data_IF_994619489044
#
_entry.id   IF_994619489044
#
_cell.length_a   1.000
_cell.length_b   1.000
_cell.length_c   1.000
_cell.angle_alpha   90.00
_cell.angle_beta   90.00
_cell.angle_gamma   90.00
#
_symmetry.space_group_name_H-M   'P 1'
#
loop_
_entity.id
_entity.type
_entity.pdbx_description
1 polymer ?
#
# COMPACT_ATOMS: atom_id res chain seq x y z
N UNK A 1 6.11 -10.59 16.29
CA UNK A 1 7.40 -11.26 15.76
C UNK A 1 7.94 -12.63 15.38
N UNK A 2 8.11 -12.97 14.76
CA UNK A 2 7.75 -14.69 13.97
C UNK A 2 9.05 -15.04 13.59
N UNK A 3 10.02 -15.85 14.17
CA UNK A 3 11.01 -16.55 14.03
C UNK A 3 10.85 -18.70 13.37
N UNK A 4 9.73 -18.67 13.36
CA UNK A 4 9.65 -20.10 13.20
C UNK A 4 9.38 -20.45 12.10
N UNK A 5 9.46 -21.76 11.23
CA UNK A 5 10.07 -22.25 10.35
C UNK A 5 8.65 -22.14 9.36
N UNK A 6 7.03 -22.37 10.26
CA UNK A 6 6.34 -21.63 9.29
C UNK A 6 5.97 -20.70 8.73
N UNK A 7 5.75 -19.77 9.90
CA UNK A 7 5.87 -18.27 9.41
C UNK A 7 7.46 -18.06 8.38
N UNK A 8 8.34 -18.10 8.54
CA UNK A 8 9.50 -17.86 7.77
C UNK A 8 9.09 -18.46 5.80
N UNK A 9 8.56 -19.72 5.61
CA UNK A 9 8.64 -20.35 4.72
C UNK A 9 6.98 -19.61 3.51
N UNK A 10 6.52 -19.74 4.47
CA UNK A 10 4.75 -19.21 3.96
C UNK A 10 5.02 -17.34 3.61
N UNK A 11 6.35 -16.53 3.60
CA UNK A 11 6.79 -15.55 3.47
C UNK A 11 7.88 -15.63 2.26
N UNK A 12 8.56 -16.69 2.01
CA UNK A 12 9.37 -17.58 0.49
C UNK A 12 8.98 -16.67 -1.12
N UNK A 13 7.75 -16.95 -1.33
CA UNK A 13 7.00 -16.58 -2.71
C UNK A 13 6.12 -15.58 -2.65
N UNK A 14 5.83 -15.05 -4.06
CA UNK A 14 4.73 -14.03 -4.15
C UNK A 14 4.47 -15.08 -5.65
N UNK A 15 3.75 -14.21 -6.39
CA UNK A 15 2.67 -14.48 -7.34
C UNK A 15 4.34 -14.64 -9.17
N UNK A 16 5.80 -14.25 -8.38
CA UNK A 16 6.20 -14.74 -9.27
C UNK A 16 6.46 -16.28 -9.15
N UNK A 17 6.24 -16.51 -8.29
CA UNK A 17 6.83 -18.46 -7.99
C UNK A 17 8.01 -18.72 -7.63
N UNK A 18 8.87 -17.98 -7.67
CA UNK A 18 10.43 -17.09 -7.24
C UNK A 18 10.21 -18.09 -5.55
N UNK A 19 10.86 -18.26 -5.70
CA UNK A 19 11.49 -18.70 -4.23
C UNK A 19 13.63 -18.96 -3.91
N UNK A 20 13.69 -17.49 -3.09
CA UNK A 20 15.53 -17.91 -3.27
C UNK A 20 15.88 -17.97 -2.23
N UNK A 21 15.22 -17.17 -0.93
CA UNK A 21 15.70 -17.40 0.52
C UNK A 21 14.86 -17.48 1.60
N UNK A 22 15.00 -17.65 2.86
CA UNK A 22 13.99 -17.59 3.75
C UNK A 22 14.44 -16.36 4.52
N UNK A 23 13.45 -15.33 4.68
CA UNK A 23 13.46 -14.36 6.03
C UNK A 23 14.00 -14.69 6.70
N UNK A 24 15.17 -13.74 7.64
CA UNK A 24 15.55 -13.82 9.35
C UNK A 24 14.34 -13.64 10.21
N UNK A 25 12.88 -13.15 9.78
CA UNK A 25 11.95 -12.72 10.34
C UNK A 25 11.15 -12.34 9.71
N UNK A 26 9.63 -12.76 10.29
CA UNK A 26 8.09 -12.14 9.92
C UNK A 26 7.82 -11.32 10.93
N UNK A 27 7.68 -10.33 10.72
CA UNK A 27 6.92 -8.99 11.37
C UNK A 27 5.14 -8.21 11.21
N UNK A 28 4.94 -9.15 11.79
CA UNK A 28 3.15 -8.86 11.93
C UNK A 28 2.73 -7.93 12.25
N UNK A 29 3.27 -6.20 12.30
CA UNK A 29 2.37 -5.19 13.68
C UNK A 29 1.10 -4.81 13.49
N UNK A 30 0.36 -4.90 14.73
CA UNK A 30 -0.85 -5.28 15.15
C UNK A 30 -1.61 -3.84 15.26
N UNK A 31 -0.87 -2.47 14.87
CA UNK A 31 -1.23 -1.28 14.47
C UNK A 31 -0.16 -0.47 13.84
N UNK A 32 -0.60 0.68 13.06
CA UNK A 32 0.52 1.40 11.92
C UNK A 32 1.53 2.11 12.89
N UNK A 33 1.30 2.28 14.24
CA UNK A 33 2.23 3.08 15.14
C UNK A 33 3.30 2.62 16.03
N UNK A 34 3.49 0.97 15.69
CA UNK A 34 4.46 -0.09 15.45
C UNK A 34 5.87 0.29 14.40
N UNK A 35 5.25 0.45 13.10
CA UNK A 35 5.52 0.51 11.85
C UNK A 35 6.92 1.14 11.95
N UNK A 36 7.39 2.78 12.19
CA UNK A 36 8.24 3.03 12.55
C UNK A 36 9.37 2.38 13.47
N UNK A 37 9.43 2.25 14.45
CA UNK A 37 10.01 1.19 15.40
C UNK A 37 10.52 -0.10 15.03
N UNK A 38 9.77 -0.49 14.28
CA UNK A 38 9.87 -1.78 13.28
C UNK A 38 11.18 -1.52 12.36
N UNK A 39 10.40 -0.76 11.84
CA UNK A 39 11.67 -0.27 10.76
C UNK A 39 12.84 0.05 10.87
N UNK A 40 12.76 1.17 12.07
CA UNK A 40 14.22 1.82 13.13
C UNK A 40 15.02 0.48 13.37
N UNK A 41 14.21 -0.39 14.03
CA UNK A 41 15.16 -2.00 14.57
C UNK A 41 15.45 -2.82 13.46
N UNK A 42 15.35 -2.85 12.22
CA UNK A 42 15.38 -3.75 11.10
C UNK A 42 16.67 -3.02 10.67
N UNK A 43 16.40 -1.22 10.53
CA UNK A 43 17.80 -0.78 10.11
C UNK A 43 19.23 -0.63 11.11
N UNK A 44 19.10 -0.69 12.24
CA UNK A 44 19.78 -1.10 13.36
C UNK A 44 20.43 -2.39 13.38
N UNK A 45 19.98 -3.14 12.63
CA UNK A 45 20.64 -4.83 12.54
C UNK A 45 20.59 -4.94 11.07
N UNK A 46 21.05 -4.29 10.42
CA UNK A 46 21.75 -4.02 9.09
C UNK A 46 20.65 -5.12 8.17
N UNK A 47 19.13 -4.92 8.91
CA UNK A 47 18.21 -6.42 8.06
C UNK A 47 18.01 -5.18 6.37
N UNK A 48 17.91 -6.45 5.61
CA UNK A 48 17.22 -6.16 3.91
C UNK A 48 15.62 -5.89 4.75
N UNK A 49 14.71 -4.83 4.37
CA UNK A 49 13.17 -4.85 4.47
C UNK A 49 12.40 -5.13 3.87
N UNK A 50 11.58 -5.81 3.65
CA UNK A 50 10.71 -6.33 2.77
C UNK A 50 9.33 -6.17 3.26
N UNK A 51 8.89 -5.06 2.58
CA UNK A 51 7.15 -4.56 3.20
C UNK A 51 6.34 -5.60 1.83
N UNK A 52 5.38 -6.55 2.45
CA UNK A 52 4.34 -7.34 1.50
C UNK A 52 2.73 -7.13 2.59
N UNK A 53 2.18 -7.08 1.15
CA UNK A 53 0.56 -7.09 1.83
C UNK A 53 0.10 -8.39 1.15
N UNK A 54 -0.28 -8.68 -0.16
CA UNK A 54 -1.55 -9.85 -0.19
C UNK A 54 0.08 -10.84 -1.38
N UNK A 55 0.72 -10.47 -1.77
CA UNK A 55 2.03 -10.86 -2.11
C UNK A 55 1.93 -11.44 -3.25
N UNK A 56 0.95 -10.34 -4.16
CA UNK A 56 0.34 -10.93 -5.74
C UNK A 56 0.63 -10.24 -6.72
N UNK A 57 1.96 -9.31 -6.54
CA UNK A 57 3.12 -8.35 -7.92
C UNK A 57 3.73 -9.75 -8.00
N UNK A 58 4.22 -9.53 -9.44
CA UNK A 58 4.83 -10.08 -10.68
C UNK A 58 6.62 -9.48 -10.69
N UNK A 59 6.77 -8.83 -9.76
CA UNK A 59 8.29 -7.83 -9.71
C UNK A 59 9.31 -8.58 -8.71
N UNK A 60 9.06 -9.84 -8.04
CA UNK A 60 9.73 -10.29 -6.57
C UNK A 60 9.94 -9.31 -5.71
N UNK A 61 8.75 -8.36 -6.10
CA UNK A 61 9.38 -7.04 -4.40
C UNK A 61 8.66 -7.72 -3.04
N UNK A 62 7.89 -8.97 -3.01
CA UNK A 62 7.95 -8.91 -1.48
C UNK A 62 8.28 -10.69 -1.50
N UNK A 63 9.82 -11.20 -1.51
CA UNK A 63 10.63 -12.30 -1.42
C UNK A 63 11.63 -12.15 -0.90
N UNK A 64 12.58 -12.54 -0.27
CA UNK A 64 13.53 -12.22 0.42
C UNK A 64 14.72 -13.19 -0.67
N UNK A 65 15.27 -12.00 -0.61
CA UNK A 65 16.72 -12.26 -1.83
C UNK A 65 17.80 -13.21 -0.87
N UNK A 66 17.95 -12.77 0.43
CA UNK A 66 18.98 -12.60 1.50
C UNK A 66 18.11 -12.90 3.05
N UNK A 67 19.26 -14.06 3.48
CA UNK A 67 18.72 -14.33 4.65
C UNK A 67 18.35 -13.07 5.43
N UNK A 68 19.67 -12.34 5.64
CA UNK A 68 19.56 -11.01 6.15
C UNK A 68 18.43 -10.39 6.51
N UNK A 69 16.86 -11.09 6.27
CA UNK A 69 16.33 -9.76 5.55
C UNK A 69 14.66 -10.17 6.95
N UNK A 70 13.68 -9.18 7.09
CA UNK A 70 12.72 -8.65 7.57
C UNK A 70 11.38 -8.73 6.50
N UNK A 71 10.73 -9.61 6.55
CA UNK A 71 9.56 -9.24 6.05
C UNK A 71 8.87 -8.68 6.87
N UNK A 72 7.72 -7.28 6.81
CA UNK A 72 7.33 -6.40 7.21
C UNK A 72 5.79 -6.88 7.01
N UNK A 73 5.06 -7.78 7.24
CA UNK A 73 3.38 -8.36 6.87
C UNK A 73 2.66 -7.18 7.12
N UNK A 74 1.60 -6.37 6.43
CA UNK A 74 0.45 -5.35 6.91
C UNK A 74 -0.72 -5.81 6.76
N UNK A 75 -1.01 -7.51 6.83
CA UNK A 75 -2.14 -8.55 7.19
C UNK A 75 -2.74 -8.09 8.20
N UNK A 76 -2.70 -7.71 9.28
CA UNK A 76 -3.07 -6.78 10.36
C UNK A 76 -3.52 -5.51 10.16
N UNK A 77 -3.01 -4.43 9.40
CA UNK A 77 -3.41 -3.15 9.16
C UNK A 77 -4.83 -3.19 8.35
N UNK A 78 -6.16 -3.46 8.57
CA UNK A 78 -7.21 -3.83 8.00
C UNK A 78 -8.25 -2.72 8.02
N UNK A 79 -7.79 -1.76 9.02
CA UNK A 79 -9.43 -0.74 8.84
C UNK A 79 -9.40 -0.43 8.26
N UNK A 80 -10.60 0.11 7.69
CA UNK A 80 -11.26 1.04 6.71
C UNK A 80 -12.28 1.91 6.91
N UNK A 81 -12.07 2.88 6.69
CA UNK A 81 -13.49 4.26 6.86
C UNK A 81 -14.63 4.17 5.93
N UNK A 82 -15.62 4.73 5.88
CA UNK A 82 -16.61 4.92 5.60
C UNK A 82 -16.21 6.39 4.29
N UNK A 83 -16.69 5.66 3.04
CA UNK A 83 -16.88 6.48 2.04
C UNK A 83 -17.64 7.96 2.45
N UNK A 84 -16.46 9.12 2.28
CA UNK A 84 -16.83 10.44 2.66
C UNK A 84 -16.79 11.59 1.65
N UNK A 85 -17.69 12.15 1.77
CA UNK A 85 -17.03 13.53 0.67
C UNK A 85 -16.02 14.38 1.85
N UNK A 86 -14.89 14.76 1.04
CA UNK A 86 -14.09 15.87 1.55
C UNK A 86 -13.66 16.89 0.84
N UNK A 87 -13.17 18.17 1.19
CA UNK A 87 -12.37 19.01 0.30
C UNK A 87 -10.70 18.70 0.23
N UNK A 88 -10.49 18.45 -1.10
CA UNK A 88 -9.10 18.25 -0.78
C UNK A 88 -8.67 19.69 -1.68
N UNK A 89 -7.01 19.43 -1.31
CA UNK A 89 -6.13 20.88 -0.78
C UNK A 89 -6.78 21.43 -2.90
N UNK A 90 -6.60 23.00 -2.94
CA UNK A 90 -7.06 23.77 -4.23
C UNK A 90 -8.27 22.95 -4.59
N UNK A 91 -8.99 22.29 -4.36
CA UNK A 91 -10.63 22.29 -4.75
C UNK A 91 -11.65 23.10 -4.66
N UNK A 92 -12.58 23.15 -5.04
CA UNK A 92 -13.63 24.10 -4.66
C UNK A 92 -14.87 22.98 -4.80
N UNK A 93 -14.79 21.96 -4.78
CA UNK A 93 -15.97 20.74 -4.09
C UNK A 93 -15.54 19.57 -3.85
N UNK A 94 -16.13 19.34 -2.99
CA UNK A 94 -16.18 18.03 -2.25
C UNK A 94 -15.86 16.71 -2.61
N UNK A 95 -15.38 15.99 -2.80
CA UNK A 95 -14.56 14.61 -3.51
C UNK A 95 -15.33 13.49 -2.64
N UNK A 96 -15.78 12.07 -2.92
CA UNK A 96 -16.10 11.16 -2.32
C UNK A 96 -14.26 10.38 -2.06
N UNK A 97 -14.61 10.43 -0.54
CA UNK A 97 -13.29 9.58 -0.51
C UNK A 97 -13.02 8.22 0.25
N UNK A 98 -12.11 7.53 0.60
CA UNK A 98 -11.90 6.29 1.69
C UNK A 98 -10.80 6.68 2.07
N UNK A 99 -10.58 6.43 3.57
CA UNK A 99 -9.39 6.05 4.15
C UNK A 99 -9.35 4.60 4.72
N UNK A 100 -8.37 4.16 3.74
CA UNK A 100 -7.83 2.91 4.48
C UNK A 100 -6.49 2.39 5.65
N UNK A 101 -6.21 1.63 6.09
CA UNK A 101 -4.61 0.77 6.12
C UNK A 101 -4.00 0.11 5.00
N UNK A 102 -2.91 -0.02 4.89
CA UNK A 102 -2.43 -0.98 4.12
C UNK A 102 -2.52 -2.36 3.26
N UNK A 103 -2.64 -2.89 4.74
CA UNK A 103 -3.52 -4.40 4.59
C UNK A 103 -4.88 -4.42 4.09
N UNK A 104 -5.78 -3.73 3.81
CA UNK A 104 -7.27 -3.73 3.47
C UNK A 104 -7.02 -4.27 2.18
N UNK A 105 -7.72 -5.20 1.73
CA UNK A 105 -8.02 -6.21 0.53
C UNK A 105 -8.74 -4.68 -0.38
N UNK A 106 -8.66 -5.47 -1.44
CA UNK A 106 -8.82 -4.31 -2.78
C UNK A 106 -10.48 -4.22 -2.95
N UNK A 107 -10.33 -5.79 -3.17
CA UNK A 107 -12.10 -5.73 -3.24
C UNK A 107 -12.90 -5.40 -1.78
N UNK A 108 -12.19 -4.74 -0.51
CA UNK A 108 -13.37 -4.19 0.44
C UNK A 108 -13.62 -2.94 0.08
N UNK A 109 -12.21 -2.59 -0.63
CA UNK A 109 -12.86 -1.02 -0.73
C UNK A 109 -13.40 -0.65 -2.07
N UNK A 110 -13.88 -1.52 -3.26
CA UNK A 110 -14.71 -1.58 -3.91
C UNK A 110 -15.80 -2.01 -3.92
N UNK A 111 -16.23 -2.75 -2.77
CA UNK A 111 -17.39 -3.01 -2.68
C UNK A 111 -18.03 -1.63 -1.31
N UNK A 112 -17.09 -1.30 -0.85
CA UNK A 112 -17.75 -0.19 0.32
C UNK A 112 -17.84 1.40 -0.76
N UNK A 113 -17.29 1.42 -2.02
CA UNK A 113 -17.69 2.58 -3.17
C UNK A 113 -18.80 1.97 -3.76
N UNK A 114 -19.16 0.92 -4.22
CA UNK A 114 -20.40 0.19 -4.75
C UNK A 114 -21.69 0.35 -3.89
N UNK A 115 -21.67 0.01 -2.69
CA UNK A 115 -22.50 0.77 -1.09
C UNK A 115 -22.69 1.70 -1.15
N UNK A 116 -21.93 2.46 -1.51
CA UNK A 116 -21.89 4.08 -1.48
C UNK A 116 -22.56 4.59 -3.19
N UNK A 117 -22.80 3.71 -3.74
CA UNK A 117 -23.53 4.03 -5.23
C UNK A 117 -22.00 4.34 -6.22
N UNK A 118 -21.32 4.16 -6.11
CA UNK A 118 -19.55 4.77 -6.43
C UNK A 118 -18.97 3.57 -7.33
N UNK A 119 -17.81 3.81 -8.00
CA UNK A 119 -17.07 2.93 -8.30
C UNK A 119 -15.19 3.41 -7.77
N UNK A 120 -14.89 1.91 -7.60
CA UNK A 120 -13.86 2.46 -7.23
C UNK A 120 -12.79 1.96 -8.24
N UNK A 121 -11.51 2.87 -8.90
CA UNK A 121 -11.07 2.53 -10.21
C UNK A 121 -10.07 1.47 -10.33
N UNK A 122 -9.27 1.28 -9.00
CA UNK A 122 -8.61 0.20 -9.32
C UNK A 122 -8.78 -1.02 -8.79
N UNK A 123 -8.71 -1.44 -9.94
CA UNK A 123 -9.71 -3.15 -10.11
C UNK A 123 -8.46 -3.93 -10.64
N UNK A 124 -7.12 -4.08 -10.27
CA UNK A 124 -6.23 -5.28 -10.73
C UNK A 124 -7.36 -6.36 -10.67
N UNK A 125 -6.68 -7.34 -11.51
CA UNK A 125 -7.22 -8.93 -11.29
C UNK A 125 -6.87 -9.78 -10.12
N UNK A 126 -6.35 -9.31 -9.19
CA UNK A 126 -5.93 -10.01 -8.03
C UNK A 126 -6.58 -8.88 -6.78
N UNK A 127 -7.81 -8.32 -7.07
CA UNK A 127 -8.27 -7.36 -6.44
C UNK A 127 -8.99 -8.40 -4.97
N UNK A 128 -9.20 -9.87 -5.24
CA UNK A 128 -9.65 -10.66 -3.98
C UNK A 128 -8.35 -10.83 -3.25
N UNK A 129 -7.22 -10.28 -3.62
CA UNK A 129 -6.10 -10.60 -2.82
C UNK A 129 -4.91 -9.56 -2.24
N UNK A 130 -5.08 -9.13 -3.09
CA UNK A 130 -3.97 -7.65 -3.59
C UNK A 130 -4.53 -6.49 -2.01
N UNK A 131 -3.32 -6.06 -1.73
CA UNK A 131 -3.97 -4.84 -0.42
C UNK A 131 -3.46 -3.38 -1.25
N UNK A 132 -4.14 -2.52 -0.36
CA UNK A 132 -4.02 -1.04 -0.64
C UNK A 132 -2.89 -0.80 -0.73
N UNK A 133 -2.25 -0.83 0.67
CA UNK A 133 -0.65 -0.20 0.30
C UNK A 133 0.12 -1.02 -0.91
N UNK A 134 0.07 -2.13 -1.07
CA UNK A 134 0.70 -2.66 -1.97
C UNK A 134 0.35 -2.09 -3.94
N UNK A 135 -0.92 -2.08 -3.62
CA UNK A 135 -1.36 -0.77 -4.87
C UNK A 135 -0.82 0.16 -5.46
N UNK A 136 -0.41 0.78 -4.25
CA UNK A 136 0.17 2.27 -3.94
C UNK A 136 1.27 2.28 -4.80
N UNK A 137 1.93 1.45 -3.65
CA UNK A 137 3.41 1.17 -3.87
C UNK A 137 4.02 0.94 -5.52
N UNK A 138 3.12 -0.30 -6.05
CA UNK A 138 3.19 -0.62 -7.68
C UNK A 138 2.35 0.45 -8.29
N UNK A 139 1.50 1.62 -8.16
CA UNK A 139 0.73 2.62 -8.75
C UNK A 139 0.13 1.45 -9.78
N UNK A 140 -0.38 0.32 -8.67
CA UNK A 140 -1.68 -0.79 -9.55
C UNK A 140 -2.68 -0.14 -10.85
N UNK A 141 -3.10 -0.48 -11.64
CA UNK A 141 -4.17 -0.60 -12.42
C UNK A 141 -4.95 -1.71 -12.38
N UNK A 142 -5.79 -2.17 -13.69
CA UNK A 142 -6.67 -3.08 -14.03
C UNK A 142 -7.25 -2.40 -15.21
N UNK A 143 -8.54 -3.04 -15.28
CA UNK A 143 -9.23 -2.81 -16.73
C UNK A 143 -10.09 -1.63 -16.51
N UNK A 144 -10.12 -1.19 -15.67
CA UNK A 144 -10.47 0.24 -15.37
C UNK A 144 -9.80 1.57 -15.30
N UNK A 145 -8.32 1.21 -15.04
CA UNK A 145 -7.56 2.12 -15.76
C UNK A 145 -7.62 3.19 -16.46
N UNK A 146 -8.04 1.95 -17.80
CA UNK A 146 -8.55 2.89 -19.16
C UNK A 146 -8.83 4.06 -19.05
N UNK A 147 -10.10 4.03 -18.01
CA UNK A 147 -10.66 5.55 -18.42
C UNK A 147 -10.87 5.93 -16.90
N UNK A 148 -10.18 5.47 -15.97
CA UNK A 148 -10.07 6.33 -14.55
C UNK A 148 -8.54 6.11 -13.92
N UNK A 149 -8.00 5.78 -15.19
CA UNK A 149 -6.30 5.91 -14.19
C UNK A 149 -6.30 4.38 -13.69
N UNK A 150 -4.76 4.43 -12.62
CA UNK A 150 -4.00 3.58 -11.58
C UNK A 150 -4.61 4.18 -10.17
N UNK A 151 -3.70 3.72 -9.26
CA UNK A 151 -3.53 3.81 -8.14
C UNK A 151 -3.42 5.18 -7.90
N UNK A 152 -2.02 5.70 -8.42
CA UNK A 152 -1.62 7.19 -8.45
C UNK A 152 -2.59 8.38 -8.84
N UNK A 153 -3.59 7.87 -10.20
CA UNK A 153 -4.40 8.49 -10.25
C UNK A 153 -5.60 9.32 -9.26
N UNK A 154 -5.60 8.19 -9.00
CA UNK A 154 -6.66 8.12 -7.44
C UNK A 154 -6.41 8.29 -6.37
N UNK A 155 -5.43 8.71 -6.02
CA UNK A 155 -4.97 9.04 -4.53
C UNK A 155 -4.98 10.38 -4.01
N UNK A 156 -5.39 10.60 -3.36
CA UNK A 156 -5.69 12.16 -2.74
C UNK A 156 -4.31 12.21 -2.12
N UNK A 157 -4.14 11.67 -0.42
CA UNK A 157 -3.00 11.19 0.23
C UNK A 157 -2.47 10.09 0.77
N UNK A 158 -1.27 9.81 1.15
CA UNK A 158 -1.10 8.33 2.20
C UNK A 158 0.14 8.85 3.20
N UNK A 159 -0.06 8.24 4.23
CA UNK A 159 1.64 8.02 4.77
C UNK A 159 2.58 6.71 4.92
N UNK A 160 3.29 7.41 4.74
CA UNK A 160 4.65 6.26 4.54
C UNK A 160 5.42 6.42 5.36
N UNK A 161 6.38 5.18 6.01
CA UNK A 161 7.58 5.46 6.92
C UNK A 161 8.68 5.04 6.26
N UNK A 162 9.52 6.22 6.22
CA UNK A 162 10.83 6.50 5.33
C UNK A 162 11.79 5.68 5.92
N UNK A 163 12.99 5.59 4.58
CA UNK A 163 14.41 4.51 4.97
C UNK A 163 14.78 5.67 6.61
N UNK A 164 14.31 6.60 6.64
CA UNK A 164 15.25 6.73 7.99
C UNK A 164 14.27 6.70 9.32
N UNK A 165 13.19 5.80 9.02
CA UNK A 165 12.45 5.00 10.06
C UNK A 165 11.42 6.54 10.91
N UNK A 166 10.90 7.17 9.82
CA UNK A 166 10.11 8.62 9.96
C UNK A 166 9.19 8.50 9.57
N UNK A 167 7.86 9.09 10.05
CA UNK A 167 6.84 9.13 9.11
C UNK A 167 7.12 10.23 8.15
N UNK A 168 6.42 9.89 6.63
CA UNK A 168 6.37 10.91 5.92
C UNK A 168 4.62 10.76 5.93
N UNK A 169 3.74 12.06 5.31
CA UNK A 169 2.93 12.49 4.87
C UNK A 169 2.98 12.85 3.90
N UNK A 170 2.06 12.39 2.92
CA UNK A 170 2.14 13.53 1.22
C UNK A 170 0.12 13.29 1.17
N UNK A 171 0.46 14.65 0.86
CA UNK A 171 -1.22 15.02 0.27
C UNK A 171 -0.85 15.67 -1.36
N UNK A 172 -1.93 15.14 -2.28
CA UNK A 172 -1.71 15.55 -3.67
C UNK A 172 -2.45 17.19 -3.74
N UNK A 173 -1.98 17.93 -4.06
CA UNK A 173 -2.39 19.57 -4.16
C UNK A 173 -2.92 19.74 -5.35
N UNK A 174 -4.28 20.70 -5.71
CA UNK A 174 -4.94 20.89 -6.82
C UNK A 174 -5.47 19.51 -8.11
N UNK A 175 -5.36 17.99 -7.06
CA UNK A 175 -5.98 16.96 -7.67
C UNK A 175 -6.93 17.15 -8.79
N UNK A 176 -6.53 16.98 -10.22
CA UNK A 176 -7.14 17.26 -11.29
C UNK A 176 -8.43 16.48 -11.34
N UNK A 177 -8.51 15.22 -10.50
CA UNK A 177 -9.36 14.47 -10.55
C UNK A 177 -9.82 13.01 -11.87
N UNK A 178 -8.36 13.01 -12.27
CA UNK A 178 -8.65 12.41 -13.62
C UNK A 178 -6.82 12.02 -13.94
N UNK A 179 -6.41 11.22 -14.57
CA UNK A 179 -5.20 10.84 -14.65
C UNK A 179 -3.78 11.55 -14.65
N UNK A 180 -3.23 11.71 -13.79
CA UNK A 180 -2.07 12.45 -13.34
C UNK A 180 -0.96 13.49 -14.58
N UNK A 181 -0.75 12.52 -15.93
CA UNK A 181 -0.05 12.91 -16.93
C UNK A 181 -1.22 14.06 -17.72
N UNK A 182 -1.68 13.92 -17.43
CA UNK A 182 -3.42 14.84 -17.99
C UNK A 182 -2.99 16.17 -17.45
N UNK A 183 -2.18 16.35 -16.47
CA UNK A 183 -1.79 17.52 -15.57
C UNK A 183 -0.54 17.92 -15.98
N UNK A 184 -0.37 19.64 -16.84
CA UNK A 184 0.89 20.12 -16.71
C UNK A 184 2.13 19.68 -15.50
N UNK A 185 1.60 19.96 -14.11
CA UNK A 185 2.04 19.80 -12.91
C UNK A 185 1.55 19.31 -12.33
N UNK A 186 2.29 18.16 -11.13
CA UNK A 186 1.42 17.89 -10.16
C UNK A 186 1.91 18.24 -9.04
N UNK A 187 1.82 18.72 -7.83
CA UNK A 187 2.15 18.93 -6.81
C UNK A 187 1.56 18.06 -5.77
N UNK A 188 2.50 17.96 -4.57
CA UNK A 188 2.33 17.44 -3.50
C UNK A 188 3.05 18.15 -1.98
N UNK A 189 1.99 18.24 -1.26
CA UNK A 189 2.24 18.41 0.43
C UNK A 189 2.96 17.72 1.14
N UNK A 190 4.25 18.02 1.71
CA UNK A 190 4.88 16.61 2.27
C UNK A 190 5.14 17.12 3.67
N UNK A 191 4.66 16.54 4.90
CA UNK A 191 4.98 16.89 6.27
C UNK A 191 5.62 15.71 7.06
N UNK A 192 6.72 16.12 7.46
CA UNK A 192 7.82 14.81 8.35
C UNK A 192 7.17 14.69 9.66
#
# INVERSE_FOLDING_TARGET
>A
IKFDGLSRVSHVTDATDWRVEFPLVVLTPDSEAEMAALVKGCIELGLTIIPRGGGTGYTGGAIPLDWQSAVINTEKLIDIGRVEPRRLPGLDRDVPTIWTEAGVVTQRVADAAEDAGLVFAVDPTSAEASCIGGNIAMNAGGKKAVLWGTALDNLASWRMVTPNAEWLEVTRINHNLGKIHDAEVASFELVY
#
